data_IF_357477763850
#
_entry.id   IF_357477763850
#
_cell.length_a   1.000
_cell.length_b   1.000
_cell.length_c   1.000
_cell.angle_alpha   90.00
_cell.angle_beta   90.00
_cell.angle_gamma   90.00
#
_symmetry.space_group_name_H-M   'P 1'
#
loop_
_entity.id
_entity.type
_entity.pdbx_description
1 polymer ?
#
# COMPACT_ATOMS: atom_id res chain seq x y z
N UNK A 1 23.57 -27.12 -8.92
CA UNK A 1 22.67 -25.66 -9.72
C UNK A 1 23.20 -24.69 -9.80
N UNK A 2 23.41 -24.06 -10.55
CA UNK A 2 24.36 -22.65 -10.30
C UNK A 2 23.26 -21.99 -10.08
N UNK A 3 23.72 -20.69 -9.30
CA UNK A 3 22.33 -19.88 -8.78
C UNK A 3 21.50 -19.09 -9.79
N UNK A 4 21.69 -18.87 -10.84
CA UNK A 4 21.49 -18.34 -11.94
C UNK A 4 20.25 -19.42 -12.59
N UNK A 5 20.26 -20.53 -12.64
CA UNK A 5 19.46 -21.32 -12.82
C UNK A 5 18.12 -21.33 -11.89
N UNK A 6 18.87 -21.70 -10.79
CA UNK A 6 17.83 -21.23 -9.55
C UNK A 6 17.02 -19.40 -9.56
N UNK A 7 17.92 -18.53 -9.94
CA UNK A 7 17.09 -17.23 -9.97
C UNK A 7 16.03 -17.27 -11.16
N UNK A 8 16.00 -18.02 -12.15
CA UNK A 8 15.17 -18.30 -13.17
C UNK A 8 14.12 -19.15 -13.14
N UNK A 9 14.23 -20.04 -12.15
CA UNK A 9 13.00 -21.26 -11.62
C UNK A 9 12.47 -20.38 -10.47
N UNK A 10 12.64 -19.42 -9.46
CA UNK A 10 12.19 -18.68 -8.93
C UNK A 10 11.21 -17.59 -9.57
N UNK A 11 11.79 -17.10 -10.29
CA UNK A 11 11.53 -15.71 -11.47
C UNK A 11 10.19 -16.56 -12.06
N UNK A 12 10.39 -17.62 -12.44
CA UNK A 12 8.72 -18.25 -12.98
C UNK A 12 7.52 -18.64 -11.83
N UNK A 13 8.42 -19.44 -11.03
CA UNK A 13 7.51 -19.94 -9.44
C UNK A 13 6.55 -18.71 -9.22
N UNK A 14 7.37 -17.19 -9.48
CA UNK A 14 6.57 -15.97 -8.90
C UNK A 14 5.35 -15.28 -10.33
N UNK A 15 6.04 -15.80 -10.94
CA UNK A 15 5.25 -15.32 -12.35
C UNK A 15 4.28 -15.75 -12.54
N UNK A 16 4.34 -17.41 -12.12
CA UNK A 16 2.78 -18.36 -12.37
C UNK A 16 2.21 -17.84 -10.92
N UNK A 17 2.45 -17.44 -10.55
CA UNK A 17 0.93 -16.81 -9.12
C UNK A 17 0.24 -15.80 -9.32
N UNK A 18 -1.22 -15.92 -9.91
CA UNK A 18 -1.39 -14.71 -10.11
C UNK A 18 -1.85 -13.82 -9.27
N UNK A 19 -1.55 -14.14 -7.88
CA UNK A 19 -1.35 -13.73 -6.68
C UNK A 19 -0.71 -12.15 -6.21
N UNK A 20 0.37 -12.65 -6.78
CA UNK A 20 1.96 -11.69 -6.59
C UNK A 20 2.51 -11.44 -7.64
N UNK A 21 2.29 -9.86 -7.53
CA UNK A 21 3.18 -8.96 -8.75
C UNK A 21 4.57 -9.15 -9.09
N UNK A 22 5.06 -10.11 -9.58
CA UNK A 22 6.56 -10.84 -10.03
C UNK A 22 6.90 -9.32 -10.42
N UNK A 23 6.56 -8.61 -11.12
CA UNK A 23 7.29 -7.28 -11.81
C UNK A 23 7.56 -6.45 -10.79
N UNK A 24 7.12 -6.38 -9.73
CA UNK A 24 7.13 -5.10 -8.44
C UNK A 24 8.33 -6.23 -7.73
N UNK A 25 8.96 -7.18 -7.67
CA UNK A 25 9.79 -7.82 -6.99
C UNK A 25 11.39 -8.30 -7.63
N UNK A 26 12.20 -7.46 -7.34
CA UNK A 26 13.53 -8.38 -7.91
C UNK A 26 13.81 -9.40 -7.30
N UNK A 27 14.32 -10.15 -7.85
CA UNK A 27 14.77 -11.43 -7.40
C UNK A 27 16.70 -11.40 -7.52
N UNK A 28 17.28 -11.56 -6.04
CA UNK A 28 18.39 -11.82 -5.91
C UNK A 28 18.88 -13.19 -5.26
N UNK A 29 19.91 -14.29 -5.89
CA UNK A 29 20.64 -15.33 -5.48
C UNK A 29 21.71 -15.65 -5.02
N UNK A 30 21.99 -15.66 -4.34
CA UNK A 30 23.47 -15.72 -4.00
C UNK A 30 24.31 -16.82 -2.83
N UNK A 31 24.19 -17.71 -3.10
CA UNK A 31 25.00 -19.29 -2.41
C UNK A 31 23.90 -20.24 -2.28
N UNK A 32 22.79 -20.07 -2.70
CA UNK A 32 21.65 -20.54 -2.83
C UNK A 32 20.73 -19.94 -1.26
N UNK A 33 21.11 -18.82 -1.18
CA UNK A 33 20.46 -18.03 -0.50
C UNK A 33 19.21 -16.92 -1.41
N UNK A 34 18.38 -16.95 -1.42
CA UNK A 34 17.25 -15.74 -1.87
C UNK A 34 17.19 -14.68 -1.21
N UNK A 35 17.55 -13.66 -2.14
CA UNK A 35 16.68 -12.43 -1.39
C UNK A 35 15.28 -11.83 -2.39
N UNK A 36 14.41 -11.45 -1.75
CA UNK A 36 12.83 -10.95 -1.85
C UNK A 36 13.09 -9.57 -2.08
N UNK A 37 13.05 -8.58 -2.75
CA UNK A 37 13.25 -7.09 -3.16
C UNK A 37 11.99 -6.06 -3.51
N UNK A 38 11.21 -5.10 -3.00
CA UNK A 38 10.33 -4.97 -3.64
C UNK A 38 9.07 -4.12 -3.18
N UNK A 39 7.84 -3.75 -3.36
CA UNK A 39 6.89 -3.28 -2.49
C UNK A 39 5.67 -3.95 -3.16
N UNK A 40 4.90 -4.17 -2.31
CA UNK A 40 3.74 -5.36 -3.01
C UNK A 40 2.16 -4.15 -2.31
N UNK A 41 1.23 -4.56 -2.81
CA UNK A 41 0.22 -3.51 -2.22
C UNK A 41 -0.67 -4.11 -0.63
N UNK A 42 -0.20 -5.43 -0.65
CA UNK A 42 -0.62 -6.23 0.83
C UNK A 42 0.33 -7.08 1.56
N UNK A 43 -0.21 -7.18 2.39
CA UNK A 43 0.92 -8.73 3.68
C UNK A 43 0.77 -9.89 3.03
N UNK A 44 -0.44 -10.26 2.15
CA UNK A 44 -0.50 -11.76 1.43
C UNK A 44 0.27 -11.88 0.60
N UNK A 45 0.38 -10.72 -0.48
CA UNK A 45 1.20 -10.86 -1.72
C UNK A 45 2.84 -11.07 -0.62
N UNK A 46 3.28 -10.43 0.59
CA UNK A 46 4.73 -10.87 0.84
C UNK A 46 4.71 -12.59 1.42
N UNK A 47 3.00 -12.62 1.84
CA UNK A 47 3.34 -14.42 2.57
C UNK A 47 3.51 -15.13 1.14
N UNK A 48 2.67 -15.07 0.45
CA UNK A 48 2.67 -15.96 -0.81
C UNK A 48 4.17 -16.20 -1.93
N UNK A 49 4.74 -15.12 -2.07
CA UNK A 49 6.17 -15.06 -3.06
C UNK A 49 7.51 -15.22 -2.04
N UNK A 50 7.51 -15.84 -0.80
CA UNK A 50 8.21 -15.75 0.59
C UNK A 50 7.97 -17.60 0.24
N UNK A 51 6.49 -17.88 -0.03
CA UNK A 51 6.41 -19.06 0.19
C UNK A 51 6.68 -20.11 -0.90
N UNK A 52 6.82 -19.56 -2.15
CA UNK A 52 6.61 -19.73 -3.71
C UNK A 52 8.65 -19.82 -3.60
N UNK A 53 9.10 -18.98 -3.22
CA UNK A 53 10.21 -18.89 -2.97
C UNK A 53 10.86 -20.00 -2.06
N UNK A 54 10.15 -20.87 -1.27
CA UNK A 54 10.64 -21.59 -0.28
C UNK A 54 10.03 -23.00 -0.90
N UNK A 55 9.37 -23.23 -1.98
CA UNK A 55 8.97 -24.21 -2.83
C UNK A 55 9.50 -24.79 -3.93
N UNK A 56 10.66 -23.77 -4.36
CA UNK A 56 11.70 -24.02 -5.42
C UNK A 56 13.21 -24.92 -4.39
N UNK A 57 13.07 -25.88 -5.45
CA UNK A 57 14.22 -27.23 -4.69
C UNK A 57 15.51 -26.63 -5.10
N UNK A 58 16.23 -26.15 -4.02
CA UNK A 58 17.86 -26.15 -3.86
C UNK A 58 17.90 -24.91 -3.32
N UNK A 59 16.54 -24.48 -2.88
CA UNK A 59 16.45 -23.20 -1.96
C UNK A 59 17.64 -23.01 -0.57
N UNK A 60 18.57 -22.61 0.00
CA UNK A 60 18.68 -22.89 1.29
C UNK A 60 18.17 -21.74 2.21
N UNK A 61 18.16 -20.88 2.14
CA UNK A 61 17.13 -19.82 3.02
C UNK A 61 16.15 -18.81 1.97
N UNK A 62 15.59 -18.08 2.24
CA UNK A 62 14.85 -16.75 1.93
C UNK A 62 14.87 -15.47 3.03
N UNK A 63 15.08 -14.73 1.95
CA UNK A 63 15.13 -13.83 2.98
C UNK A 63 14.30 -12.02 2.45
N UNK A 64 13.18 -12.42 3.12
CA UNK A 64 12.19 -11.19 2.45
C UNK A 64 12.46 -10.01 2.78
N UNK A 65 12.84 -8.99 1.98
CA UNK A 65 13.34 -7.10 2.51
C UNK A 65 12.18 -6.84 1.41
N UNK A 66 10.58 -7.01 1.30
CA UNK A 66 9.12 -6.90 0.73
C UNK A 66 8.80 -6.01 1.85
N UNK A 67 8.12 -5.25 1.35
CA UNK A 67 7.52 -3.72 1.99
C UNK A 67 6.18 -3.51 1.82
N UNK A 68 5.31 -3.49 2.84
CA UNK A 68 4.02 -3.08 1.73
C UNK A 68 3.43 -1.69 1.70
N UNK A 69 3.44 -1.30 0.31
CA UNK A 69 2.44 0.22 0.03
C UNK A 69 1.90 0.56 1.16
N UNK A 70 2.15 1.19 2.19
CA UNK A 70 1.00 1.45 3.05
C UNK A 70 0.00 2.23 2.07
N UNK A 71 -1.00 1.99 2.06
CA UNK A 71 -1.99 2.69 1.29
C UNK A 71 -3.19 2.91 2.38
N UNK A 72 -2.42 4.62 2.72
CA UNK A 72 -3.20 5.03 3.78
C UNK A 72 -4.42 5.93 3.21
N UNK A 73 -4.90 4.94 2.74
CA UNK A 73 -6.25 5.34 1.50
C UNK A 73 -7.83 5.08 1.84
N UNK A 74 -7.28 4.04 3.13
CA UNK A 74 -9.12 3.52 3.37
C UNK A 74 -9.76 3.53 5.14
N UNK A 75 -8.79 3.99 5.89
CA UNK A 75 -8.93 4.60 7.23
C UNK A 75 -9.25 5.64 7.49
N UNK A 76 -10.82 6.30 6.95
CA UNK A 76 -11.28 7.63 6.49
C UNK A 76 -10.28 8.33 7.66
N UNK A 77 -9.85 9.77 7.09
CA UNK A 77 -9.73 10.79 8.00
C UNK A 77 -9.93 12.09 6.87
N UNK A 78 -10.39 12.73 6.99
CA UNK A 78 -9.82 14.34 6.91
C UNK A 78 -8.89 14.60 7.87
N UNK A 79 -7.94 14.76 7.55
CA UNK A 79 -6.64 15.61 7.57
C UNK A 79 -5.18 15.67 6.76
N UNK A 80 -5.29 16.99 6.03
CA UNK A 80 -3.97 17.56 6.07
C UNK A 80 -2.87 16.82 5.03
N UNK A 81 -2.64 16.85 3.94
CA UNK A 81 -1.18 16.51 3.34
C UNK A 81 -0.90 16.73 2.25
N UNK A 82 -0.84 18.01 1.42
CA UNK A 82 -1.12 18.21 -0.31
C UNK A 82 -0.13 17.73 -1.11
N UNK A 83 -0.19 17.44 -2.51
CA UNK A 83 0.56 18.54 -3.48
C UNK A 83 -0.19 17.68 -4.96
N UNK A 84 -0.78 18.33 -5.45
CA UNK A 84 -0.16 19.23 -6.75
C UNK A 84 -0.36 18.34 -8.12
N UNK A 85 -1.36 18.46 -8.49
CA UNK A 85 -1.26 18.57 -10.08
C UNK A 85 -2.86 19.05 -10.69
N UNK A 86 -3.31 20.22 -11.10
CA UNK A 86 -3.70 20.82 -12.33
C UNK A 86 -4.58 20.09 -13.15
N UNK A 87 -6.31 20.64 -13.07
CA UNK A 87 -6.89 21.14 -13.97
C UNK A 87 -7.79 22.07 -14.32
N UNK A 88 -7.60 22.90 -15.03
CA UNK A 88 -8.03 24.13 -15.29
C UNK A 88 -9.52 24.03 -15.87
N UNK A 89 -10.39 24.88 -15.13
CA UNK A 89 -10.96 26.12 -15.68
C UNK A 89 -12.76 25.37 -16.71
N UNK A 90 -14.23 25.54 -15.88
CA UNK A 90 -14.83 25.39 -16.85
C UNK A 90 -16.17 25.17 -15.99
N UNK A 91 -17.09 26.11 -15.88
CA UNK A 91 -18.38 26.88 -15.63
C UNK A 91 -18.85 26.36 -14.34
N UNK A 92 -20.05 26.20 -13.95
CA UNK A 92 -20.93 27.33 -14.24
C UNK A 92 -22.23 26.96 -13.09
N UNK A 93 -22.91 27.96 -13.03
CA UNK A 93 -23.89 28.58 -12.34
C UNK A 93 -24.59 27.78 -10.99
N UNK A 94 -24.93 28.83 -10.04
CA UNK A 94 -26.74 28.66 -9.88
C UNK A 94 -26.50 29.00 -8.14
N UNK A 95 -26.99 30.01 -8.22
CA UNK A 95 -27.77 30.47 -6.74
C UNK A 95 -28.46 29.94 -6.10
N UNK A 96 -28.88 30.36 -4.64
CA UNK A 96 -29.72 29.78 -3.66
C UNK A 96 -29.83 30.76 -2.50
N UNK A 97 -30.73 31.40 -2.46
CA UNK A 97 -30.50 32.79 -1.32
C UNK A 97 -31.57 31.98 -0.07
N UNK A 98 -31.09 32.03 1.16
CA UNK A 98 -32.14 31.46 2.35
C UNK A 98 -31.43 32.41 3.53
N UNK A 99 -31.18 33.36 3.87
CA UNK A 99 -32.64 33.90 4.92
C UNK A 99 -32.18 33.41 6.64
N UNK A 100 -31.49 34.74 7.63
CA UNK A 100 -31.68 34.66 8.48
C UNK A 100 -32.53 34.24 9.61
N UNK A 101 -32.31 33.88 10.72
CA UNK A 101 -32.94 33.64 12.27
C UNK A 101 -32.21 32.40 12.72
N UNK A 102 -32.51 32.47 13.51
CA UNK A 102 -32.16 33.48 15.05
C UNK A 102 -32.07 32.64 16.65
N UNK A 103 -31.58 33.95 17.21
CA UNK A 103 -31.55 33.41 18.81
C UNK A 103 -31.05 31.94 19.43
N UNK A 104 -30.46 32.24 20.75
CA UNK A 104 -30.86 31.58 21.98
C UNK A 104 -29.84 30.95 23.28
N UNK A 105 -28.51 31.89 23.50
CA UNK A 105 -28.09 31.34 24.41
C UNK A 105 -28.16 32.19 25.69
N UNK A 106 -29.06 31.89 26.30
CA UNK A 106 -28.97 31.80 28.00
C UNK A 106 -28.48 31.11 28.46
N UNK A 107 -27.73 31.22 29.49
CA UNK A 107 -27.59 30.75 30.74
C UNK A 107 -25.69 31.10 31.27
N UNK A 108 -26.09 32.04 32.13
CA UNK A 108 -25.00 32.63 32.82
C UNK A 108 -25.48 33.08 34.28
N UNK A 109 -24.68 32.64 35.42
CA UNK A 109 -24.72 32.31 36.94
C UNK A 109 -25.52 30.91 37.21
N UNK A 110 -24.68 30.57 38.42
CA UNK A 110 -23.36 30.71 39.21
C UNK A 110 -24.25 30.16 40.90
N UNK A 111 -22.78 30.04 41.08
CA UNK A 111 -22.53 30.03 42.58
C UNK A 111 -23.16 29.25 43.27
N UNK A 112 -22.98 28.12 44.22
CA UNK A 112 -21.74 28.07 44.98
C UNK A 112 -22.15 27.55 46.54
N UNK A 113 -21.40 26.80 47.07
CA UNK A 113 -21.44 26.32 48.32
C UNK A 113 -22.84 25.33 49.14
#
# INVERSE_FOLDING_TARGET
RPDEELREEIQEALFYDTWVDADAITVEVSEGIVTLRGELPDYDEIRYATDDAWDVEGVRGVRSELTVRGSMARFGAGASGGAAQEDGAGGAAAQGSGSSGGQGRSKKKGSGS
#
